data_IF_900225704205
#
_entry.id   IF_900225704205
#
_cell.length_a   1.000
_cell.length_b   1.000
_cell.length_c   1.000
_cell.angle_alpha   90.00
_cell.angle_beta   90.00
_cell.angle_gamma   90.00
#
_symmetry.space_group_name_H-M   'P 1'
#
loop_
_entity.id
_entity.type
_entity.pdbx_description
1 polymer ?
#
# COMPACT_ATOMS: atom_id res chain seq x y z
N UNK A 1 40.26 -15.51 -36.70
CA UNK A 1 39.71 -13.91 -36.13
C UNK A 1 38.32 -13.88 -35.84
N UNK A 2 37.94 -14.23 -35.32
CA UNK A 2 36.53 -14.16 -35.14
C UNK A 2 35.84 -13.27 -34.03
N UNK A 3 35.81 -11.92 -34.83
CA UNK A 3 35.06 -10.65 -34.05
C UNK A 3 33.27 -10.66 -33.71
N UNK A 4 33.76 -11.76 -32.06
CA UNK A 4 32.34 -11.45 -31.60
C UNK A 4 31.41 -10.36 -30.98
N UNK A 5 30.74 -9.63 -31.87
CA UNK A 5 29.41 -8.68 -31.41
C UNK A 5 29.05 -8.74 -30.39
N UNK A 6 29.24 -8.02 -29.25
CA UNK A 6 28.63 -7.85 -28.31
C UNK A 6 27.40 -6.67 -28.39
N UNK A 7 26.25 -7.68 -28.54
CA UNK A 7 24.87 -7.01 -28.44
C UNK A 7 24.77 -6.46 -26.82
N UNK A 8 25.18 -5.11 -26.38
CA UNK A 8 24.81 -4.57 -25.48
C UNK A 8 23.42 -4.38 -26.10
N UNK A 9 22.32 -4.88 -25.36
CA UNK A 9 21.01 -4.53 -25.21
C UNK A 9 20.79 -3.52 -24.43
N UNK A 10 20.79 -1.98 -24.57
CA UNK A 10 19.99 -1.06 -23.98
C UNK A 10 18.74 -1.31 -23.79
N UNK A 11 18.61 -1.80 -23.06
CA UNK A 11 17.08 -2.09 -22.57
C UNK A 11 16.91 -0.08 -21.92
N UNK A 12 15.91 0.31 -22.93
CA UNK A 12 15.10 1.50 -22.43
C UNK A 12 14.09 1.39 -22.18
N UNK A 13 13.68 1.61 -20.81
CA UNK A 13 12.62 1.16 -20.15
C UNK A 13 11.54 2.42 -20.96
N UNK A 14 11.00 1.27 -21.63
CA UNK A 14 9.81 1.91 -22.15
C UNK A 14 8.66 2.39 -20.88
N UNK A 15 8.27 3.68 -21.19
CA UNK A 15 7.25 4.25 -20.24
C UNK A 15 6.29 2.29 -19.52
N UNK A 16 6.57 2.47 -18.02
CA UNK A 16 5.80 0.78 -18.61
C UNK A 16 4.26 1.70 -17.71
N UNK A 17 3.43 1.04 -18.35
CA UNK A 17 1.97 1.33 -17.71
C UNK A 17 1.50 0.20 -16.85
N UNK A 18 1.25 1.00 -15.80
CA UNK A 18 0.40 -0.18 -14.53
C UNK A 18 -0.92 0.02 -14.72
N UNK A 19 -1.36 -1.00 -14.29
CA UNK A 19 -2.96 -1.35 -13.73
C UNK A 19 -3.40 -1.14 -12.59
N UNK A 20 -4.52 -0.08 -11.80
CA UNK A 20 -4.72 0.18 -10.24
C UNK A 20 -5.86 -0.08 -10.44
N UNK A 21 -6.46 -1.27 -9.28
CA UNK A 21 -7.40 -1.24 -9.80
C UNK A 21 -8.09 -0.35 -8.32
N UNK A 22 -9.39 1.02 -8.38
CA UNK A 22 -9.38 1.73 -7.68
C UNK A 22 -10.74 1.61 -7.10
N UNK A 23 -10.85 2.36 -5.71
CA UNK A 23 -12.09 1.71 -4.55
C UNK A 23 -12.40 0.52 -4.47
N UNK A 24 -11.52 -0.68 -4.20
CA UNK A 24 -11.61 -1.82 -4.40
C UNK A 24 -11.97 -2.67 -3.38
N UNK A 25 -12.28 -2.00 -2.07
CA UNK A 25 -12.74 -2.46 -0.87
C UNK A 25 -14.55 -1.75 -0.97
N UNK A 26 -15.21 -1.39 -2.11
CA UNK A 26 -16.43 -0.77 -2.11
C UNK A 26 -16.92 -1.59 -3.23
N UNK A 27 -17.98 -1.82 -2.56
CA UNK A 27 -18.98 -2.67 -3.91
C UNK A 27 -20.01 -1.31 -4.81
N UNK A 28 -19.60 -1.13 -5.42
CA UNK A 28 -19.60 -0.04 -6.31
C UNK A 28 -20.95 0.13 -7.34
N UNK A 29 -22.20 0.64 -6.81
CA UNK A 29 -23.34 0.32 -8.00
C UNK A 29 -23.20 1.25 -9.01
N UNK A 30 -22.96 2.73 -8.39
CA UNK A 30 -22.81 4.12 -8.96
C UNK A 30 -21.56 4.91 -8.84
N UNK A 31 -21.00 4.96 -9.99
CA UNK A 31 -20.23 5.91 -9.81
C UNK A 31 -20.68 7.35 -11.02
N UNK A 32 -19.94 8.72 -10.49
CA UNK A 32 -19.87 10.06 -10.76
C UNK A 32 -18.30 10.50 -11.08
N UNK A 33 -18.19 10.83 -12.65
CA UNK A 33 -17.34 11.23 -12.52
C UNK A 33 -17.15 13.07 -13.19
N UNK A 34 -16.53 13.66 -12.95
CA UNK A 34 -16.37 14.78 -13.44
C UNK A 34 -14.77 15.37 -14.16
N UNK A 35 -14.59 16.13 -14.94
CA UNK A 35 -13.02 16.63 -15.71
C UNK A 35 -12.70 17.21 -14.78
N UNK A 36 -11.57 17.25 -13.91
CA UNK A 36 -11.02 18.43 -13.67
C UNK A 36 -9.86 19.37 -13.73
N UNK A 37 -9.00 18.85 -14.96
CA UNK A 37 -8.79 19.44 -15.60
C UNK A 37 -8.18 18.86 -16.97
N UNK A 38 -7.86 19.45 -18.22
CA UNK A 38 -7.65 18.88 -19.63
C UNK A 38 -8.82 18.32 -20.18
N UNK A 39 -8.61 17.47 -20.99
CA UNK A 39 -9.52 16.64 -22.21
C UNK A 39 -9.63 15.41 -21.91
N UNK A 40 -10.68 14.48 -21.77
CA UNK A 40 -10.83 13.37 -21.34
C UNK A 40 -11.55 12.54 -23.07
N UNK A 41 -11.64 11.74 -23.68
CA UNK A 41 -12.28 11.23 -24.89
C UNK A 41 -12.52 9.67 -23.83
N UNK A 42 -14.05 9.46 -24.37
CA UNK A 42 -14.49 8.22 -23.97
C UNK A 42 -15.08 7.18 -25.22
N UNK A 43 -14.99 6.06 -25.22
CA UNK A 43 -14.88 4.89 -25.97
C UNK A 43 -15.99 4.06 -25.27
N UNK A 44 -16.91 3.16 -26.19
CA UNK A 44 -17.30 1.74 -25.00
C UNK A 44 -16.66 0.34 -26.37
N UNK A 45 -16.68 -0.91 -25.58
CA UNK A 45 -16.55 -1.80 -26.28
C UNK A 45 -17.50 -2.66 -26.11
N UNK A 46 -18.20 -3.19 -26.74
CA UNK A 46 -18.86 -4.90 -27.01
C UNK A 46 -18.33 -5.65 -27.05
N UNK A 47 -18.88 -6.72 -26.45
CA UNK A 47 -18.33 -7.91 -26.53
C UNK A 47 -17.75 -8.35 -28.05
N UNK A 48 -16.70 -8.44 -28.26
CA UNK A 48 -16.48 -9.06 -29.62
C UNK A 48 -16.46 -7.98 -30.71
N UNK A 49 -16.52 -6.63 -30.62
CA UNK A 49 -17.13 -5.62 -31.60
C UNK A 49 -16.03 -4.51 -31.41
N UNK A 50 -15.43 -3.49 -32.79
CA UNK A 50 -14.61 -2.87 -32.65
C UNK A 50 -15.20 -1.60 -31.38
N UNK A 51 -14.06 -0.73 -31.47
CA UNK A 51 -14.43 0.49 -29.96
C UNK A 51 -15.25 1.73 -31.13
N UNK A 52 -16.33 1.99 -30.31
CA UNK A 52 -17.40 3.09 -30.69
C UNK A 52 -16.58 4.30 -30.77
N UNK A 53 -17.78 5.55 -31.73
CA UNK A 53 -16.72 6.35 -32.51
C UNK A 53 -16.57 7.30 -31.19
N UNK A 54 -15.08 8.18 -31.05
CA UNK A 54 -14.50 8.59 -30.00
C UNK A 54 -16.08 10.24 -29.43
N UNK A 55 -15.90 10.12 -28.39
CA UNK A 55 -16.31 10.90 -27.83
C UNK A 55 -15.75 12.30 -26.25
N UNK A 56 -15.59 13.23 -26.94
CA UNK A 56 -14.78 14.15 -25.62
C UNK A 56 -16.25 14.58 -24.56
N UNK A 57 -15.26 14.48 -23.46
CA UNK A 57 -15.74 15.12 -22.27
C UNK A 57 -15.15 16.38 -22.09
N UNK A 58 -16.74 16.89 -21.56
CA UNK A 58 -16.24 18.55 -21.24
C UNK A 58 -16.25 18.81 -19.40
N UNK A 59 -15.43 19.69 -19.67
CA UNK A 59 -14.42 19.73 -18.00
C UNK A 59 -15.52 19.98 -17.44
N UNK A 60 -16.77 21.27 -17.64
CA UNK A 60 -18.18 21.45 -16.59
C UNK A 60 -19.17 20.47 -16.62
N UNK A 61 -18.91 19.29 -17.38
CA UNK A 61 -19.80 18.18 -16.72
C UNK A 61 -19.34 17.33 -16.11
N UNK A 62 -20.96 16.29 -15.67
CA UNK A 62 -21.33 15.77 -15.00
C UNK A 62 -21.57 13.90 -15.80
N UNK A 63 -20.47 12.90 -15.36
CA UNK A 63 -21.35 12.23 -16.29
C UNK A 63 -21.20 11.04 -15.17
N UNK A 64 -22.52 10.06 -15.11
CA UNK A 64 -22.89 9.01 -14.14
C UNK A 64 -22.52 7.99 -14.70
N UNK A 65 -22.18 6.69 -13.95
CA UNK A 65 -21.77 5.57 -14.47
C UNK A 65 -23.07 4.35 -13.76
N UNK A 66 -23.85 3.93 -14.31
CA UNK A 66 -24.42 2.75 -13.76
C UNK A 66 -24.55 1.22 -14.58
N UNK A 67 -25.16 0.46 -13.95
CA UNK A 67 -25.11 -0.83 -14.32
C UNK A 67 -26.33 -1.45 -14.40
N UNK A 68 -26.61 -1.41 -16.05
CA UNK A 68 -27.77 -2.37 -16.96
C UNK A 68 -27.66 -3.16 -17.36
N UNK A 69 -28.35 -4.62 -17.12
CA UNK A 69 -28.07 -5.51 -17.68
C UNK A 69 -26.68 -5.98 -17.85
N UNK A 70 -25.88 -6.17 -16.98
CA UNK A 70 -24.07 -6.63 -17.34
C UNK A 70 -23.56 -5.46 -17.46
N UNK A 71 -24.32 -4.27 -18.22
CA UNK A 71 -23.64 -3.68 -19.23
C UNK A 71 -23.40 -2.19 -18.67
N UNK A 72 -22.36 -1.28 -18.54
CA UNK A 72 -21.88 -0.43 -18.09
C UNK A 72 -22.47 1.05 -19.00
N UNK A 73 -23.80 1.65 -18.35
CA UNK A 73 -24.35 2.69 -18.94
C UNK A 73 -23.64 4.18 -18.49
N UNK A 74 -23.41 5.40 -19.49
CA UNK A 74 -22.56 6.49 -19.07
C UNK A 74 -24.23 7.52 -19.07
N UNK A 75 -24.37 7.65 -18.09
CA UNK A 75 -25.10 9.26 -18.42
C UNK A 75 -24.76 10.74 -18.72
N UNK A 76 -25.17 11.51 -19.20
CA UNK A 76 -24.97 12.90 -19.56
C UNK A 76 -26.32 13.99 -19.33
N UNK A 77 -26.31 14.74 -18.64
CA UNK A 77 -27.51 15.82 -18.31
C UNK A 77 -29.05 14.93 -18.06
N UNK A 78 -29.07 13.60 -17.53
CA UNK A 78 -29.95 12.32 -17.50
C UNK A 78 -30.30 11.80 -18.42
N UNK A 79 -29.45 11.93 -19.59
CA UNK A 79 -29.75 11.32 -20.80
C UNK A 79 -28.61 10.58 -20.97
N UNK A 80 -28.73 9.08 -21.46
CA UNK A 80 -27.65 8.10 -21.84
C UNK A 80 -27.46 8.31 -23.33
N UNK A 81 -25.38 8.77 -22.74
CA UNK A 81 -24.64 9.06 -23.80
C UNK A 81 -24.00 8.34 -24.51
N UNK A 82 -23.63 6.88 -23.69
CA UNK A 82 -22.86 5.36 -24.04
C UNK A 82 -23.31 4.60 -23.70
N UNK A 83 -23.00 3.45 -23.66
CA UNK A 83 -22.77 1.94 -22.72
C UNK A 83 -22.28 0.91 -23.59
N UNK A 84 -21.74 0.07 -22.64
CA UNK A 84 -21.08 -1.27 -23.53
C UNK A 84 -20.14 -2.20 -22.32
N UNK A 85 -19.67 -2.90 -22.85
CA UNK A 85 -19.61 -4.19 -21.85
C UNK A 85 -17.97 -3.55 -21.09
N UNK A 86 -17.22 -2.70 -21.73
CA UNK A 86 -16.27 -1.75 -21.27
C UNK A 86 -16.14 -0.83 -21.41
N UNK A 87 -16.30 0.61 -20.60
CA UNK A 87 -15.99 1.77 -20.97
C UNK A 87 -14.24 1.92 -21.33
N UNK A 88 -13.90 2.37 -21.35
CA UNK A 88 -12.36 3.69 -21.58
C UNK A 88 -12.05 4.66 -21.76
N UNK A 89 -11.91 5.43 -21.15
CA UNK A 89 -11.35 6.55 -20.80
C UNK A 89 -10.14 6.87 -21.06
N UNK A 90 -9.67 7.46 -22.22
CA UNK A 90 -7.92 8.05 -22.45
C UNK A 90 -7.90 9.64 -22.37
N UNK A 91 -6.59 10.26 -21.44
CA UNK A 91 -6.68 11.04 -21.20
C UNK A 91 -5.98 11.64 -22.82
N UNK A 92 -5.99 12.97 -23.04
CA UNK A 92 -5.49 13.69 -23.59
C UNK A 92 -3.96 14.61 -23.99
N UNK A 93 -3.65 14.78 -22.51
CA UNK A 93 -2.18 14.92 -22.58
C UNK A 93 -1.83 14.36 -20.45
N UNK A 94 -0.79 14.15 -20.29
CA UNK A 94 -0.34 13.37 -19.35
C UNK A 94 -0.98 13.95 -17.67
N UNK A 95 -0.63 15.17 -17.84
CA UNK A 95 -1.19 15.86 -16.73
C UNK A 95 -3.02 16.13 -16.39
N UNK A 96 -3.56 15.61 -17.55
CA UNK A 96 -5.02 15.20 -17.12
C UNK A 96 -5.60 14.95 -16.22
N UNK A 97 -6.34 14.72 -15.37
CA UNK A 97 -7.12 14.20 -14.34
C UNK A 97 -8.95 14.31 -14.12
N UNK A 98 -9.41 13.12 -13.75
CA UNK A 98 -10.52 13.55 -13.36
C UNK A 98 -10.93 12.95 -11.80
N UNK A 99 -11.66 13.64 -11.36
CA UNK A 99 -12.85 13.50 -9.88
C UNK A 99 -13.60 12.45 -9.99
N UNK A 100 -13.19 11.13 -9.20
CA UNK A 100 -14.34 10.38 -9.61
C UNK A 100 -15.05 10.29 -7.99
N UNK A 101 -16.42 10.23 -8.13
CA UNK A 101 -17.24 10.04 -6.33
C UNK A 101 -17.87 9.09 -6.62
N UNK A 102 -17.73 8.31 -5.85
CA UNK A 102 -18.63 7.13 -5.41
C UNK A 102 -19.87 7.51 -4.93
N UNK A 103 -21.19 7.77 -5.50
CA UNK A 103 -22.23 7.51 -5.41
C UNK A 103 -23.11 6.73 -4.20
N UNK A 104 -22.62 5.42 -4.38
CA UNK A 104 -23.73 4.37 -3.55
C UNK A 104 -22.85 3.03 -3.44
N UNK A 105 -22.33 2.63 -2.42
CA UNK A 105 -23.16 3.13 -1.29
C UNK A 105 -22.51 4.22 -0.75
N UNK A 106 -21.47 4.67 -0.36
CA UNK A 106 -21.12 6.11 0.43
C UNK A 106 -20.51 6.66 -1.09
N UNK A 107 -20.33 8.38 -0.35
CA UNK A 107 -19.61 9.44 -1.29
C UNK A 107 -18.33 9.72 -0.82
N UNK A 108 -17.48 8.96 -1.51
CA UNK A 108 -16.31 9.35 -1.83
C UNK A 108 -15.53 9.92 -2.89
N UNK A 109 -14.84 11.09 -2.73
CA UNK A 109 -14.25 11.89 -3.76
C UNK A 109 -12.65 11.52 -3.80
N UNK A 110 -12.44 11.30 -5.09
CA UNK A 110 -11.01 11.13 -5.46
C UNK A 110 -10.77 11.44 -6.57
N UNK A 111 -9.72 12.59 -6.76
CA UNK A 111 -8.80 12.18 -8.17
C UNK A 111 -7.99 11.63 -8.40
N UNK A 112 -7.45 11.55 -9.80
CA UNK A 112 -6.42 10.58 -10.40
C UNK A 112 -6.54 10.99 -12.04
N UNK A 113 -4.60 11.11 -12.31
CA UNK A 113 -4.46 11.11 -13.24
C UNK A 113 -4.64 9.78 -14.75
N UNK A 114 -4.03 9.95 -15.54
CA UNK A 114 -4.21 8.24 -16.47
C UNK A 114 -5.41 8.29 -16.81
N UNK A 115 -5.14 7.62 -17.65
CA UNK A 115 -6.47 6.71 -18.54
C UNK A 115 -7.47 5.27 -17.48
N UNK A 116 -8.32 5.30 -18.10
CA UNK A 116 -9.35 4.73 -17.30
C UNK A 116 -10.44 3.81 -17.55
N UNK A 117 -10.45 2.21 -16.99
CA UNK A 117 -11.20 1.26 -17.71
C UNK A 117 -12.53 1.09 -16.63
N UNK A 118 -13.40 0.85 -17.20
CA UNK A 118 -14.83 0.66 -16.47
C UNK A 118 -15.69 -0.58 -17.23
N UNK A 119 -15.91 -1.26 -16.41
CA UNK A 119 -16.14 -2.60 -16.43
C UNK A 119 -17.44 -2.87 -15.25
N UNK A 120 -18.30 -4.21 -15.76
CA UNK A 120 -19.37 -4.80 -14.72
C UNK A 120 -18.78 -5.86 -14.59
N UNK A 121 -18.47 -6.51 -13.31
CA UNK A 121 -17.93 -7.82 -12.45
C UNK A 121 -18.94 -8.07 -11.25
N UNK A 122 -19.49 -9.27 -11.18
CA UNK A 122 -20.32 -10.06 -9.98
C UNK A 122 -21.22 -8.86 -9.75
N UNK A 123 -21.79 -8.15 -10.43
CA UNK A 123 -22.97 -7.12 -10.27
C UNK A 123 -22.65 -5.84 -9.94
N UNK A 124 -21.12 -5.33 -9.82
CA UNK A 124 -20.19 -4.37 -8.90
C UNK A 124 -19.61 -3.51 -10.40
N UNK A 125 -19.95 -2.46 -10.50
CA UNK A 125 -18.73 -1.66 -11.30
C UNK A 125 -17.42 -1.44 -10.83
N UNK A 126 -16.25 -2.29 -11.62
CA UNK A 126 -14.76 -2.12 -11.27
C UNK A 126 -14.45 -0.94 -12.33
N UNK A 127 -13.60 -0.45 -11.47
CA UNK A 127 -12.68 0.66 -11.90
C UNK A 127 -11.50 0.62 -11.87
N UNK A 128 -10.29 0.68 -13.05
CA UNK A 128 -9.01 0.33 -13.04
C UNK A 128 -8.53 1.35 -13.67
N UNK A 129 -7.48 2.21 -13.16
CA UNK A 129 -7.08 3.77 -13.25
C UNK A 129 -5.51 3.12 -14.45
N UNK A 130 -5.38 3.14 -15.46
CA UNK A 130 -4.05 2.96 -16.20
C UNK A 130 -3.34 4.31 -16.44
N UNK A 131 -1.80 4.15 -15.67
CA UNK A 131 -1.18 5.27 -15.85
C UNK A 131 0.17 4.87 -16.35
N UNK A 132 1.25 5.74 -16.54
CA UNK A 132 2.76 5.23 -16.43
C UNK A 132 3.16 5.08 -14.78
N UNK A 133 3.76 4.33 -14.40
CA UNK A 133 4.32 4.03 -13.41
C UNK A 133 4.79 4.85 -12.26
N UNK A 134 5.89 6.10 -13.44
CA UNK A 134 6.21 7.10 -12.22
C UNK A 134 5.03 7.83 -11.54
N UNK A 135 4.11 8.34 -12.64
CA UNK A 135 3.14 8.98 -12.04
C UNK A 135 2.52 8.41 -11.31
N UNK A 136 2.04 7.26 -10.99
CA UNK A 136 1.13 6.24 -9.50
C UNK A 136 2.61 6.24 -8.92
N UNK A 137 3.45 6.36 -8.68
CA UNK A 137 4.70 6.57 -7.65
C UNK A 137 4.33 8.31 -7.08
N UNK A 138 4.30 8.92 -7.74
CA UNK A 138 4.31 10.12 -6.97
C UNK A 138 2.38 10.19 -6.22
N UNK A 139 1.75 9.55 -6.87
CA UNK A 139 0.27 9.55 -5.91
C UNK A 139 0.63 9.05 -5.22
N UNK A 140 1.68 7.03 -4.88
CA UNK A 140 1.93 6.67 -3.63
C UNK A 140 2.88 6.99 -2.50
N UNK A 141 3.71 7.67 -3.33
CA UNK A 141 4.62 8.88 -2.03
C UNK A 141 3.85 9.95 -1.51
N UNK A 142 2.87 10.20 -1.86
CA UNK A 142 2.28 11.54 -1.31
C UNK A 142 1.09 10.73 -0.68
N UNK A 143 0.46 9.60 -0.90
CA UNK A 143 -0.33 8.89 0.04
C UNK A 143 0.07 8.16 1.42
N UNK A 144 1.28 7.40 1.00
CA UNK A 144 2.34 6.84 2.20
C UNK A 144 2.73 7.89 2.59
N UNK A 145 3.98 8.33 2.02
CA UNK A 145 5.25 9.43 2.90
C UNK A 145 4.76 10.46 3.76
N UNK A 146 3.17 11.09 3.11
CA UNK A 146 2.48 12.50 3.37
C UNK A 146 3.55 13.73 3.46
N UNK A 147 3.67 14.78 3.89
CA UNK A 147 4.15 15.84 3.66
C UNK A 147 4.93 16.55 4.54
N UNK A 148 5.91 17.66 3.99
CA UNK A 148 6.85 18.20 5.41
C UNK A 148 8.10 17.37 5.41
N UNK A 149 8.79 16.63 4.26
CA UNK A 149 9.65 15.68 5.07
C UNK A 149 10.88 16.25 3.87
N UNK A 150 12.04 15.77 4.24
CA UNK A 150 13.42 15.92 3.24
C UNK A 150 13.26 15.18 1.99
N UNK A 151 13.76 15.28 0.87
CA UNK A 151 13.83 14.84 -0.81
C UNK A 151 14.40 13.73 -0.17
N UNK A 152 15.54 13.40 0.21
CA UNK A 152 15.77 11.93 0.39
C UNK A 152 15.11 10.99 0.92
N UNK A 153 14.08 11.45 1.74
CA UNK A 153 13.19 10.64 2.24
C UNK A 153 12.15 10.03 1.00
N UNK A 154 11.41 11.10 0.57
CA UNK A 154 10.88 11.03 -0.57
C UNK A 154 11.76 10.19 -2.18
N UNK A 155 13.09 10.02 -2.01
CA UNK A 155 13.55 9.56 -3.01
C UNK A 155 13.36 8.15 -2.19
N UNK A 156 13.77 7.42 -1.17
CA UNK A 156 13.65 6.46 -0.79
C UNK A 156 12.64 5.84 -0.83
N UNK A 157 11.81 6.65 -0.05
CA UNK A 157 10.47 5.89 -0.07
C UNK A 157 9.85 5.65 -2.13
N UNK A 158 10.25 6.46 -3.02
CA UNK A 158 10.17 6.19 -4.69
C UNK A 158 10.53 5.11 -4.67
N UNK A 159 11.66 4.73 -4.56
CA UNK A 159 12.48 3.69 -4.91
C UNK A 159 11.82 2.30 -4.08
N UNK A 160 10.94 2.19 -3.16
CA UNK A 160 11.12 0.99 -2.33
C UNK A 160 9.57 0.90 -2.92
N UNK A 161 8.71 2.23 -3.32
CA UNK A 161 7.77 1.53 -3.65
C UNK A 161 7.58 0.77 -5.29
N UNK A 162 8.25 1.33 -5.73
CA UNK A 162 8.33 0.83 -7.69
C UNK A 162 9.05 -0.45 -7.50
N UNK A 163 10.14 -0.99 -6.89
CA UNK A 163 10.61 -2.00 -6.47
C UNK A 163 9.59 -2.65 -6.08
N UNK A 164 9.00 -2.47 -5.08
CA UNK A 164 7.40 -2.88 -4.40
C UNK A 164 6.63 -3.66 -5.67
N UNK A 165 5.83 -2.31 -6.47
CA UNK A 165 5.07 -2.38 -7.50
C UNK A 165 5.43 -3.62 -8.49
N UNK A 166 6.90 -3.57 -9.11
CA UNK A 166 7.28 -4.07 -10.21
C UNK A 166 7.14 -5.83 -9.64
N UNK A 167 7.66 -6.17 -7.87
CA UNK A 167 8.07 -7.31 -7.62
C UNK A 167 6.61 -7.96 -7.70
N UNK A 168 5.52 -7.47 -7.49
CA UNK A 168 3.85 -7.31 -7.25
C UNK A 168 3.00 -7.25 -8.37
N UNK A 169 3.83 -6.71 -10.01
CA UNK A 169 2.91 -6.67 -10.92
C UNK A 169 1.83 -7.31 -11.01
N UNK A 170 1.37 -8.91 -10.94
CA UNK A 170 1.00 -9.97 -11.12
C UNK A 170 -0.18 -9.95 -9.95
N UNK A 171 -0.22 -9.56 -8.75
CA UNK A 171 -1.00 -9.81 -7.41
C UNK A 171 -2.72 -9.87 -7.57
N UNK A 172 -2.58 -9.30 -8.88
CA UNK A 172 -4.13 -9.18 -8.83
C UNK A 172 -5.11 -9.75 -10.10
N UNK A 173 -3.57 -10.19 -10.92
CA UNK A 173 -3.97 -10.83 -12.08
C UNK A 173 -5.23 -11.44 -12.63
N UNK A 174 -5.98 -12.11 -11.98
CA UNK A 174 -7.09 -12.77 -11.53
C UNK A 174 -8.58 -11.95 -11.65
N UNK A 175 -8.06 -10.59 -11.23
CA UNK A 175 -9.26 -9.10 -11.63
C UNK A 175 -8.79 -8.05 -12.49
N UNK A 176 -8.21 -8.42 -13.14
CA UNK A 176 -7.65 -7.86 -14.55
C UNK A 176 -7.02 -6.42 -14.12
N UNK A 177 -6.51 -6.32 -12.79
CA UNK A 177 -5.40 -5.53 -12.82
C UNK A 177 -3.54 -5.45 -11.81
N UNK A 178 -2.96 -5.05 -11.65
CA UNK A 178 -1.69 -5.35 -11.47
C UNK A 178 -1.92 -4.80 -9.80
N UNK A 179 -2.15 -3.66 -9.05
CA UNK A 179 -2.11 -3.70 -7.42
C UNK A 179 -3.48 -3.11 -7.05
N UNK A 180 -3.98 -3.08 -6.13
CA UNK A 180 -5.05 -2.40 -5.67
C UNK A 180 -4.70 -0.80 -4.86
N UNK A 181 -5.42 -0.08 -4.82
CA UNK A 181 -5.50 1.31 -4.20
C UNK A 181 -5.21 0.95 -3.10
N UNK A 182 -5.32 -0.04 -1.76
CA UNK A 182 -5.27 0.04 -0.86
C UNK A 182 -4.13 -0.52 -0.19
N UNK A 183 -3.77 -0.57 1.59
CA UNK A 183 -2.39 -0.58 2.26
C UNK A 183 -2.10 -2.22 1.95
N UNK A 184 -3.29 -3.38 1.41
CA UNK A 184 -3.34 -4.49 0.86
C UNK A 184 -2.09 -4.77 -0.14
N UNK A 185 -1.65 -3.15 -0.94
CA UNK A 185 -0.27 -3.30 -1.93
C UNK A 185 -0.12 -1.94 -1.47
N UNK A 186 -0.46 -0.73 -1.91
CA UNK A 186 0.52 0.30 -1.55
C UNK A 186 -0.73 1.73 -1.45
N UNK A 187 -0.62 2.38 -0.74
CA UNK A 187 -1.70 3.27 -0.26
C UNK A 187 -1.35 4.30 -1.40
N UNK A 188 -2.61 4.42 -2.34
CA UNK A 188 -3.11 5.61 -4.10
C UNK A 188 -4.44 5.88 -3.67
N UNK A 189 -4.59 6.79 -3.12
CA UNK A 189 -6.08 7.61 -2.74
C UNK A 189 -6.10 8.50 -3.32
N UNK A 190 -5.37 9.06 -4.02
CA UNK A 190 -5.22 10.46 -5.03
C UNK A 190 -4.35 10.18 -5.61
N UNK A 191 -4.39 10.97 -6.86
CA UNK A 191 -3.06 12.06 -7.60
C UNK A 191 -2.45 12.81 -6.49
N UNK A 192 -1.09 12.66 -6.88
CA UNK A 192 0.26 13.55 -5.96
C UNK A 192 -1.17 14.92 -6.02
N UNK A 193 -0.95 15.31 -4.49
CA UNK A 193 -1.18 16.39 -3.81
C UNK A 193 0.31 16.92 -2.98
N UNK A 194 0.74 17.74 -3.42
CA UNK A 194 0.90 19.11 -2.96
C UNK A 194 2.38 19.52 -2.84
N UNK A 195 3.36 18.63 -3.41
CA UNK A 195 4.76 18.82 -3.33
C UNK A 195 5.66 18.77 -4.19
N UNK A 196 6.26 20.14 -4.96
CA UNK A 196 7.12 19.76 -6.06
C UNK A 196 8.20 18.47 -5.77
N UNK A 197 8.60 18.28 -4.29
CA UNK A 197 9.99 17.82 -3.68
C UNK A 197 9.47 16.49 -4.29
N UNK A 198 8.23 16.01 -4.53
CA UNK A 198 7.36 14.38 -4.66
C UNK A 198 8.46 14.43 -5.83
N UNK A 199 7.50 14.72 -6.97
CA UNK A 199 7.75 14.78 -8.25
C UNK A 199 9.60 14.71 -8.19
N UNK A 200 10.13 15.54 -7.79
CA UNK A 200 11.36 15.53 -7.60
C UNK A 200 12.22 14.32 -7.10
N UNK A 201 11.73 13.64 -6.14
CA UNK A 201 12.56 12.41 -5.89
C UNK A 201 11.67 11.48 -6.71
N UNK A 202 10.50 11.35 -7.38
CA UNK A 202 10.49 10.19 -8.13
C UNK A 202 10.94 10.05 -9.50
N UNK A 203 11.30 11.82 -10.35
CA UNK A 203 12.26 11.84 -11.32
C UNK A 203 13.46 11.88 -11.13
N UNK A 204 14.42 11.62 -9.97
CA UNK A 204 15.75 11.66 -9.34
C UNK A 204 16.02 10.27 -9.36
N UNK A 205 15.24 9.32 -8.76
CA UNK A 205 15.22 7.81 -8.66
C UNK A 205 14.12 7.15 -10.31
N UNK A 206 13.77 7.98 -10.87
CA UNK A 206 13.57 7.45 -12.50
C UNK A 206 13.93 5.86 -12.77
N UNK A 207 13.59 4.57 -12.54
CA UNK A 207 13.93 3.51 -12.82
C UNK A 207 15.08 2.87 -11.52
N UNK A 208 15.38 3.46 -10.71
CA UNK A 208 16.03 3.19 -9.26
C UNK A 208 14.98 1.90 -9.10
N UNK A 209 15.70 0.77 -8.53
CA UNK A 209 14.94 -0.67 -8.27
C UNK A 209 16.13 -1.12 -7.07
N UNK A 210 15.55 -1.96 -6.03
CA UNK A 210 16.57 -2.90 -5.33
C UNK A 210 16.09 -4.42 -5.76
N UNK A 211 17.46 -4.60 -5.96
CA UNK A 211 17.35 -6.12 -6.23
C UNK A 211 18.58 -7.19 -5.47
N UNK A 212 17.84 -8.46 -5.24
CA UNK A 212 18.61 -9.29 -4.32
C UNK A 212 20.32 -9.60 -4.99
N UNK A 213 21.16 -10.38 -4.61
CA UNK A 213 21.91 -10.92 -5.46
C UNK A 213 21.66 -11.75 -6.83
N UNK A 214 20.89 -12.42 -7.17
CA UNK A 214 19.93 -12.64 -8.06
C UNK A 214 19.68 -11.98 -9.28
N UNK A 215 19.66 -11.00 -9.00
CA UNK A 215 19.38 -9.71 -10.04
C UNK A 215 17.52 -10.01 -9.52
N UNK A 216 16.68 -10.98 -8.90
CA UNK A 216 15.55 -10.30 -8.69
C UNK A 216 14.62 -8.96 -7.81
N UNK A 217 13.58 -8.67 -7.49
CA UNK A 217 13.47 -7.35 -7.01
C UNK A 217 13.42 -7.66 -5.43
N UNK A 218 13.92 -6.96 -4.77
CA UNK A 218 13.91 -7.39 -2.82
C UNK A 218 12.41 -6.73 -2.58
N UNK A 219 12.92 -7.61 -1.02
CA UNK A 219 11.64 -7.48 -0.83
C UNK A 219 11.02 -6.13 0.20
N UNK A 220 10.76 -5.11 -0.74
CA UNK A 220 10.86 -3.51 0.47
C UNK A 220 9.45 -3.78 1.13
N UNK A 221 9.48 -4.10 1.91
CA UNK A 221 8.20 -3.82 2.98
C UNK A 221 8.97 -2.63 3.39
N UNK A 222 7.75 -1.84 4.04
CA UNK A 222 7.89 -0.45 5.09
C UNK A 222 6.48 0.00 6.21
N UNK A 223 6.77 0.14 7.55
CA UNK A 223 6.02 0.48 8.15
C UNK A 223 6.28 1.68 8.84
N UNK A 224 5.20 2.16 9.37
CA UNK A 224 5.33 3.42 9.91
C UNK A 224 6.26 3.92 10.83
N UNK A 225 6.85 3.21 12.10
CA UNK A 225 7.65 3.05 13.02
C UNK A 225 7.45 2.09 14.26
N UNK A 226 9.05 1.31 13.61
CA UNK A 226 9.64 -0.23 14.52
C UNK A 226 9.75 -0.01 15.93
N UNK A 227 9.64 1.32 16.59
CA UNK A 227 9.67 1.16 18.25
C UNK A 227 11.02 0.76 18.73
N UNK A 228 11.67 1.31 18.05
CA UNK A 228 13.18 1.16 18.02
C UNK A 228 13.96 -0.57 17.61
N UNK A 229 13.01 -1.45 17.37
CA UNK A 229 13.64 -2.60 16.84
C UNK A 229 13.03 -3.08 15.43
N UNK A 230 13.18 -3.49 14.27
CA UNK A 230 12.93 -3.91 12.71
C UNK A 230 12.50 -5.40 13.56
N UNK A 231 11.43 -5.66 12.93
CA UNK A 231 10.70 -7.31 13.44
C UNK A 231 10.83 -8.55 11.79
N UNK A 232 11.30 -9.65 12.59
CA UNK A 232 11.22 -10.71 11.65
C UNK A 232 10.12 -11.25 10.91
N UNK A 233 10.10 -11.24 9.73
CA UNK A 233 9.11 -11.41 8.35
C UNK A 233 8.39 -12.60 9.11
N UNK A 234 8.96 -13.86 9.75
CA UNK A 234 8.32 -15.00 10.11
C UNK A 234 7.53 -14.67 11.12
N UNK A 235 7.53 -13.59 12.19
CA UNK A 235 6.73 -13.55 13.33
C UNK A 235 5.36 -12.90 12.41
N UNK A 236 5.08 -12.45 11.55
CA UNK A 236 4.30 -11.77 11.04
C UNK A 236 3.21 -12.44 10.07
N UNK A 237 4.14 -13.12 9.11
CA UNK A 237 3.65 -13.84 7.84
C UNK A 237 3.77 -15.55 7.84
N UNK A 238 4.53 -16.29 9.07
CA UNK A 238 5.10 -17.07 9.20
C UNK A 238 5.52 -17.54 7.94
N UNK A 239 6.41 -16.70 7.01
CA UNK A 239 7.46 -16.87 6.31
C UNK A 239 8.53 -16.48 6.34
N UNK A 240 9.91 -17.10 6.20
CA UNK A 240 11.33 -16.60 5.95
C UNK A 240 11.34 -15.73 5.12
N UNK A 241 11.79 -14.01 4.96
CA UNK A 241 11.72 -13.55 3.99
C UNK A 241 13.55 -13.08 3.51
N UNK A 242 13.96 -13.80 2.54
CA UNK A 242 15.76 -14.05 2.46
C UNK A 242 16.52 -12.59 2.76
N UNK A 243 17.21 -11.68 3.39
CA UNK A 243 17.45 -10.67 3.42
C UNK A 243 17.03 -9.58 4.35
N UNK A 244 15.52 -9.67 4.64
CA UNK A 244 14.99 -9.12 5.98
C UNK A 244 15.22 -9.45 7.37
N UNK A 245 16.24 -9.12 8.06
CA UNK A 245 16.31 -9.22 9.37
C UNK A 245 15.94 -8.21 10.46
N UNK A 246 15.86 -8.33 11.76
CA UNK A 246 15.74 -7.86 13.04
C UNK A 246 17.04 -7.08 12.90
N UNK A 247 17.38 -5.97 13.20
CA UNK A 247 17.90 -5.40 14.07
C UNK A 247 17.24 -4.00 14.85
N UNK A 248 18.41 -2.90 15.63
CA UNK A 248 17.65 -2.18 15.98
C UNK A 248 17.94 -0.60 15.33
N UNK A 249 16.56 0.08 15.68
CA UNK A 249 17.13 1.46 15.12
C UNK A 249 16.46 2.22 15.73
N UNK A 250 17.22 3.18 16.54
CA UNK A 250 17.56 4.32 17.27
C UNK A 250 16.69 5.39 16.81
N UNK A 251 16.59 5.60 15.37
CA UNK A 251 15.96 6.86 14.58
C UNK A 251 14.95 7.10 15.41
N UNK A 252 13.70 6.28 15.34
CA UNK A 252 12.39 6.39 15.15
C UNK A 252 11.89 6.59 16.87
N UNK A 253 12.54 6.21 17.75
CA UNK A 253 12.63 6.04 19.23
C UNK A 253 11.83 7.49 19.47
N UNK A 254 12.11 8.66 19.41
CA UNK A 254 11.30 9.81 19.98
C UNK A 254 10.29 10.17 18.80
N UNK A 255 10.30 9.79 17.71
CA UNK A 255 8.95 10.32 16.90
C UNK A 255 7.40 10.34 17.30
N UNK A 256 6.69 10.23 16.50
CA UNK A 256 5.24 10.65 17.50
C UNK A 256 4.65 9.48 17.44
N UNK A 257 5.15 8.23 17.14
CA UNK A 257 4.34 7.13 16.73
C UNK A 257 5.15 5.70 17.34
N UNK A 258 6.21 6.25 18.34
CA UNK A 258 6.90 5.62 19.26
C UNK A 258 6.90 4.72 20.02
N UNK A 259 5.64 5.29 20.52
CA UNK A 259 4.97 4.65 21.93
C UNK A 259 3.40 4.70 21.35
N UNK A 260 2.39 4.03 22.49
CA UNK A 260 1.56 3.57 22.44
C UNK A 260 0.77 3.08 23.54
N UNK A 261 -0.46 3.18 24.14
CA UNK A 261 -1.03 2.80 24.97
C UNK A 261 -2.39 2.30 24.94
N UNK A 262 -3.12 1.18 25.40
CA UNK A 262 -4.28 0.58 25.22
C UNK A 262 -4.91 0.07 26.17
N UNK A 263 -6.08 -0.41 26.88
CA UNK A 263 -6.92 -0.99 27.72
C UNK A 263 -7.42 -2.18 27.03
N UNK A 264 -7.53 -3.12 27.32
CA UNK A 264 -8.65 -4.34 27.08
C UNK A 264 -8.70 -4.91 28.51
N UNK A 265 -10.21 -4.84 28.13
CA UNK A 265 -11.00 -6.07 29.49
C UNK A 265 -10.46 -7.47 29.17
N UNK A 266 -9.90 -7.41 30.62
CA UNK A 266 -9.64 -8.60 31.22
C UNK A 266 -9.90 -10.19 30.76
N UNK A 267 -11.80 -9.83 30.78
CA UNK A 267 -12.53 -10.97 29.96
C UNK A 267 -12.48 -11.07 29.09
N UNK A 268 -12.30 -10.12 28.10
CA UNK A 268 -12.19 -10.48 26.37
C UNK A 268 -11.16 -10.82 26.29
N UNK A 269 -9.79 -10.25 27.12
CA UNK A 269 -8.49 -10.63 26.77
C UNK A 269 -8.77 -12.28 27.04
N UNK A 270 -8.81 -12.55 28.44
CA UNK A 270 -8.72 -14.41 28.54
C UNK A 270 -9.73 -15.39 27.67
N UNK A 271 -11.02 -14.56 27.32
CA UNK A 271 -12.05 -15.76 26.35
C UNK A 271 -11.12 -15.61 25.52
N UNK A 272 -10.60 -14.35 25.06
CA UNK A 272 -9.74 -14.98 23.46
C UNK A 272 -8.98 -16.12 23.62
N UNK A 273 -7.76 -15.58 24.60
CA UNK A 273 -6.94 -16.84 24.81
C UNK A 273 -7.72 -17.98 24.85
N UNK A 274 -8.62 -18.28 25.71
CA UNK A 274 -9.27 -19.60 25.80
C UNK A 274 -9.83 -20.27 24.69
N UNK A 275 -10.18 -20.08 23.64
CA UNK A 275 -11.32 -19.92 22.77
C UNK A 275 -10.44 -20.36 21.64
N UNK A 276 -9.35 -19.48 21.53
CA UNK A 276 -8.69 -19.75 19.99
C UNK A 276 -7.39 -20.93 20.52
N UNK A 277 -6.91 -20.62 22.22
CA UNK A 277 -5.56 -21.17 21.78
C UNK A 277 -5.72 -22.30 23.14
N UNK A 278 -7.37 -22.43 23.60
CA UNK A 278 -7.48 -23.24 25.10
C UNK A 278 -6.21 -23.11 25.99
N UNK A 279 -5.96 -21.72 26.31
CA UNK A 279 -5.32 -21.42 27.46
C UNK A 279 -5.75 -21.71 28.78
N UNK A 280 -4.87 -22.08 29.44
CA UNK A 280 -5.34 -23.20 30.66
C UNK A 280 -5.16 -22.11 32.32
N UNK A 281 -6.78 -21.51 32.02
CA UNK A 281 -7.15 -20.74 33.27
C UNK A 281 -7.04 -21.11 35.09
N UNK A 282 -6.97 -22.37 34.38
CA UNK A 282 -6.96 -23.45 36.19
C UNK A 282 -5.78 -23.92 35.95
N UNK A 283 -4.99 -23.51 35.51
CA UNK A 283 -3.47 -23.60 35.89
C UNK A 283 -2.74 -22.40 36.88
N UNK A 284 -2.30 -22.88 37.74
CA UNK A 284 -1.82 -21.16 38.62
C UNK A 284 -0.58 -20.54 37.88
N UNK A 285 0.06 -21.23 37.02
CA UNK A 285 1.51 -20.81 36.59
C UNK A 285 1.06 -20.13 35.60
N UNK A 286 0.47 -20.80 34.72
CA UNK A 286 -0.25 -20.08 33.56
C UNK A 286 -1.10 -18.83 34.29
N UNK A 287 -1.74 -18.88 34.74
CA UNK A 287 -2.84 -17.13 35.51
C UNK A 287 -1.20 -16.29 35.79
N UNK A 288 -0.68 -16.85 36.35
CA UNK A 288 0.57 -16.13 36.85
C UNK A 288 1.12 -15.30 35.75
N UNK A 289 1.46 -16.08 34.58
CA UNK A 289 2.64 -15.43 33.69
C UNK A 289 1.61 -14.61 32.95
N UNK A 290 0.03 -14.44 33.05
CA UNK A 290 -0.64 -13.61 32.29
C UNK A 290 -0.60 -12.40 33.28
N UNK A 291 -0.22 -12.12 34.83
CA UNK A 291 -0.29 -10.92 35.21
C UNK A 291 0.68 -9.72 34.78
N UNK A 292 1.84 -10.54 34.05
CA UNK A 292 2.81 -9.78 33.24
C UNK A 292 3.67 -10.07 32.26
N UNK A 293 3.72 -9.39 31.11
CA UNK A 293 4.45 -10.21 30.31
C UNK A 293 4.80 -8.74 29.38
N UNK A 294 6.71 -8.72 29.26
CA UNK A 294 7.67 -8.12 28.87
C UNK A 294 8.27 -8.19 27.88
N UNK A 295 8.28 -8.02 26.44
CA UNK A 295 9.35 -7.82 25.60
C UNK A 295 10.41 -6.71 25.76
N UNK A 296 11.75 -7.59 26.22
CA UNK A 296 13.41 -6.57 25.89
C UNK A 296 13.57 -6.61 24.61
N UNK A 297 12.86 -7.48 23.64
CA UNK A 297 13.07 -7.68 22.21
C UNK A 297 11.79 -8.16 21.59
N UNK A 298 11.53 -7.66 20.45
CA UNK A 298 10.48 -8.32 19.55
C UNK A 298 10.02 -9.94 19.55
N UNK A 299 9.53 -10.19 19.81
CA UNK A 299 9.00 -11.90 19.93
C UNK A 299 7.67 -12.54 19.31
N UNK A 300 7.73 -13.63 18.70
CA UNK A 300 7.07 -13.81 18.04
C UNK A 300 5.41 -14.41 18.63
N UNK A 301 5.86 -14.91 20.13
CA UNK A 301 5.22 -15.65 21.02
C UNK A 301 4.42 -14.78 21.75
N UNK A 302 3.25 -14.67 22.26
CA UNK A 302 2.57 -13.83 23.60
C UNK A 302 3.10 -15.07 24.68
N UNK A 303 3.37 -14.73 26.22
CA UNK A 303 4.05 -15.59 27.27
C UNK A 303 5.05 -16.23 27.21
N UNK A 304 5.03 -17.82 26.49
CA UNK A 304 5.48 -18.32 26.21
C UNK A 304 5.55 -19.20 24.79
N UNK A 305 6.26 -19.49 23.91
CA UNK A 305 5.94 -20.32 22.21
C UNK A 305 5.21 -21.38 22.80
N UNK A 306 5.03 -22.42 24.35
CA UNK A 306 4.01 -23.34 24.78
C UNK A 306 2.95 -23.09 24.39
N UNK A 307 2.72 -22.23 24.51
CA UNK A 307 1.33 -21.92 24.38
C UNK A 307 0.67 -21.23 23.08
N UNK A 308 1.41 -21.41 22.01
CA UNK A 308 1.01 -21.18 20.90
C UNK A 308 0.32 -19.86 20.22
N UNK A 309 0.58 -18.86 21.04
CA UNK A 309 -0.43 -17.52 20.93
C UNK A 309 0.58 -16.66 20.12
N UNK A 310 0.44 -16.18 19.02
CA UNK A 310 1.38 -15.43 18.02
C UNK A 310 1.06 -14.32 18.38
N UNK A 311 1.92 -13.05 18.71
CA UNK A 311 1.32 -11.72 18.70
C UNK A 311 1.15 -10.81 17.99
N UNK A 312 0.83 -11.67 16.66
CA UNK A 312 0.06 -10.58 15.54
C UNK A 312 -1.26 -11.01 15.75
N UNK A 313 -1.39 -12.25 16.07
CA UNK A 313 -3.11 -12.41 16.14
C UNK A 313 -3.73 -11.84 17.39
N UNK A 314 -2.92 -11.74 18.24
CA UNK A 314 -3.49 -10.53 19.21
C UNK A 314 -3.28 -8.90 19.07
N UNK A 315 -2.72 -8.92 18.01
CA UNK A 315 -2.86 -7.11 17.17
C UNK A 315 -3.63 -7.18 16.58
N UNK A 316 -4.43 -8.51 15.76
CA UNK A 316 -5.52 -8.24 14.53
C UNK A 316 -6.66 -8.33 15.72
N UNK A 317 -6.61 -9.24 16.94
CA UNK A 317 -8.04 -9.19 17.19
C UNK A 317 -8.28 -8.09 17.98
N UNK A 318 -7.36 -7.79 19.23
CA UNK A 318 -7.71 -6.42 19.55
C UNK A 318 -7.11 -4.87 18.94
N UNK A 319 -7.06 -4.74 17.39
CA UNK A 319 -6.68 -3.72 16.67
C UNK A 319 -5.52 -2.38 17.48
N UNK A 320 -4.38 -3.21 17.55
CA UNK A 320 -3.29 -3.00 18.40
C UNK A 320 -2.63 -1.91 17.26
N UNK A 321 -1.61 -1.30 17.69
CA UNK A 321 -0.74 -0.54 16.67
C UNK A 321 0.71 -1.59 16.06
N UNK A 322 0.63 -2.35 16.69
CA UNK A 322 1.76 -3.16 16.63
C UNK A 322 2.22 -4.75 17.64
N UNK A 323 3.13 -5.16 17.33
CA UNK A 323 3.00 -6.81 17.73
C UNK A 323 4.19 -6.32 19.15
N UNK A 324 4.63 -4.86 19.18
CA UNK A 324 5.81 -5.07 20.45
C UNK A 324 5.09 -4.25 21.13
N UNK A 325 5.16 -4.90 22.54
CA UNK A 325 4.26 -4.51 23.60
C UNK A 325 4.35 -5.24 24.78
N UNK A 326 4.71 -4.59 26.02
CA UNK A 326 4.31 -5.11 27.13
C UNK A 326 2.91 -5.10 28.01
N UNK A 327 2.88 -6.13 28.69
CA UNK A 327 0.84 -6.11 29.32
C UNK A 327 1.31 -6.50 30.55
N UNK A 328 0.42 -5.84 31.22
CA UNK A 328 0.15 -6.27 32.83
C UNK A 328 -1.46 -6.02 33.26
N UNK A 329 -1.64 -6.81 34.00
CA UNK A 329 -2.99 -6.91 34.31
C UNK A 329 -3.37 -5.80 36.13
N UNK A 330 -4.10 -4.95 35.64
CA UNK A 330 -4.63 -3.80 36.23
C UNK A 330 -6.33 -3.80 36.63
N UNK A 331 -6.20 -4.62 38.05
CA UNK A 331 -7.92 -5.16 38.10
C UNK A 331 -8.54 -6.12 37.03
N UNK A 332 -9.41 -5.06 36.81
CA UNK A 332 -10.50 -5.90 35.24
C UNK A 332 -9.72 -5.45 33.94
N UNK A 333 -8.72 -4.85 33.40
CA UNK A 333 -8.15 -4.20 32.97
C UNK A 333 -6.68 -5.32 32.19
N UNK A 334 -6.21 -4.95 31.48
CA UNK A 334 -5.05 -5.61 30.78
C UNK A 334 -4.56 -4.22 30.29
N UNK A 335 -3.47 -3.50 30.77
CA UNK A 335 -2.92 -2.49 30.11
C UNK A 335 -1.89 -3.01 29.14
N UNK A 336 -1.76 -2.24 27.92
CA UNK A 336 -0.76 -2.76 26.96
C UNK A 336 0.13 -1.45 26.34
N UNK A 337 1.47 -1.60 27.03
CA UNK A 337 2.34 -0.41 26.68
C UNK A 337 3.21 -0.65 25.50
N UNK A 338 2.56 -0.25 24.24
CA UNK A 338 3.33 -0.82 23.01
C UNK A 338 4.25 0.36 22.40
N UNK A 339 5.14 0.25 21.58
CA UNK A 339 6.08 0.21 20.77
C UNK A 339 6.08 0.28 19.30
N UNK A 340 6.40 1.58 18.35
CA UNK A 340 5.64 1.48 16.95
C UNK A 340 4.32 1.85 16.72
N UNK A 341 4.42 1.74 15.27
CA UNK A 341 3.18 1.06 14.32
C UNK A 341 3.29 0.32 13.02
N UNK A 342 2.64 -0.17 13.06
CA UNK A 342 2.35 -1.39 11.90
C UNK A 342 3.01 -2.77 11.81
N UNK A 343 3.43 -3.76 11.08
CA UNK A 343 4.19 -5.18 11.31
C UNK A 343 5.52 -4.80 11.72
N UNK A 344 6.07 -4.05 11.59
CA UNK A 344 7.84 -3.70 11.68
C UNK A 344 8.57 -4.36 11.14
N UNK A 345 8.88 -5.11 9.69
CA UNK A 345 9.28 -5.52 8.84
C UNK A 345 10.12 -4.42 7.23
N UNK A 346 11.25 -4.28 7.54
CA UNK A 346 11.72 -3.79 6.30
C UNK A 346 12.15 -1.69 6.84
N UNK A 347 11.37 -1.51 6.16
CA UNK A 347 12.12 0.13 6.35
C UNK A 347 10.89 0.64 7.25
N UNK A 348 11.59 1.47 8.45
CA UNK A 348 11.12 2.20 9.08
C UNK A 348 10.55 4.08 8.69
N UNK A 349 9.71 4.70 8.46
CA UNK A 349 9.58 5.08 7.24
C UNK A 349 9.92 6.49 8.62
N UNK A 350 9.03 6.20 9.85
CA UNK A 350 9.80 7.67 10.93
C UNK A 350 11.70 7.99 11.24
N UNK A 351 11.86 6.41 10.72
CA UNK A 351 13.23 6.51 11.42
C UNK A 351 14.19 7.09 9.94
N UNK A 352 13.70 6.61 8.66
CA UNK A 352 14.13 7.19 7.35
C UNK A 352 13.61 8.66 7.48
N UNK A 353 12.87 8.70 7.97
CA UNK A 353 12.03 10.48 8.16
C UNK A 353 13.60 10.95 8.82
N UNK A 354 13.74 10.59 10.03
CA UNK A 354 14.77 11.32 10.89
C UNK A 354 16.14 11.11 10.16
N UNK A 355 16.72 10.25 9.74
CA UNK A 355 17.91 10.09 8.86
C UNK A 355 17.47 10.99 8.18
N UNK A 356 17.45 11.08 6.94
CA UNK A 356 17.44 12.33 5.81
C UNK A 356 17.33 14.48 7.11
N UNK A 357 16.48 13.83 7.85
CA UNK A 357 16.73 15.57 8.70
C UNK A 357 18.36 15.55 9.11
N UNK A 358 19.03 14.07 9.28
CA UNK A 358 19.86 14.21 9.76
C UNK A 358 21.58 14.23 8.37
N UNK A 359 20.65 14.89 7.52
CA UNK A 359 21.41 14.72 6.50
C UNK A 359 22.27 12.93 5.68
N UNK A 360 21.77 12.18 5.85
CA UNK A 360 21.58 11.16 5.02
C UNK A 360 20.98 10.80 3.74
N UNK A 361 21.77 10.40 2.97
CA UNK A 361 21.15 10.22 1.24
C UNK A 361 20.07 9.13 1.29
N UNK A 362 19.47 9.60 -0.03
CA UNK A 362 17.89 7.97 -0.23
C UNK A 362 19.17 6.46 0.38
N UNK A 363 20.19 6.37 -0.61
CA UNK A 363 20.99 5.64 -1.26
C UNK A 363 21.73 4.58 0.45
N UNK A 364 22.22 6.00 1.37
CA UNK A 364 22.62 5.19 2.56
C UNK A 364 21.45 4.95 3.53
N UNK A 365 19.73 5.34 3.06
CA UNK A 365 19.07 5.06 3.84
C UNK A 365 18.69 3.69 3.29
N UNK A 366 18.43 3.45 2.46
CA UNK A 366 17.74 2.30 1.31
C UNK A 366 18.93 1.27 2.17
N UNK A 367 20.27 1.53 2.55
CA UNK A 367 21.21 0.26 2.38
C UNK A 367 21.57 0.27 4.25
N UNK A 368 20.85 1.15 4.96
CA UNK A 368 20.51 0.83 6.46
C UNK A 368 19.56 0.03 6.70
N UNK A 369 18.52 0.06 5.99
CA UNK A 369 17.24 -0.48 6.41
C UNK A 369 17.06 -2.63 4.94
N UNK A 370 18.02 -2.03 3.96
CA UNK A 370 17.94 -2.91 3.13
C UNK A 370 19.35 -3.72 2.63
N UNK A 371 20.64 -3.92 3.90
CA UNK A 371 21.52 -4.22 3.96
C UNK A 371 22.35 -5.18 3.07
N UNK A 372 21.31 -6.22 2.30
CA UNK A 372 21.34 -7.42 1.14
C UNK A 372 20.72 -6.82 -0.07
N UNK A 373 20.48 -5.64 -0.32
CA UNK A 373 19.85 -4.89 -1.52
C UNK A 373 21.01 -4.53 -2.62
N UNK A 374 21.06 -4.52 -3.06
CA UNK A 374 21.70 -3.63 -4.33
C UNK A 374 20.51 -2.68 -4.97
N UNK A 375 21.23 -1.56 -4.96
CA UNK A 375 20.07 -0.39 -5.67
C UNK A 375 20.75 -0.37 -7.34
N UNK A 376 19.99 -0.50 -8.25
CA UNK A 376 20.45 -0.76 -9.85
C UNK A 376 19.23 0.31 -10.67
N UNK A 377 19.83 0.70 -11.56
CA UNK A 377 18.94 1.44 -12.40
C UNK A 377 18.74 0.76 -13.81
#
# INVERSE_FOLDING_TARGET
MILGLVWMLSNHLEAQNVRIGIFTGTKIKELQLQVGHGTYFLQSKETDQELSALKVLNASETYQFRIYNGLVQVYSKGQLYLQGSQIILSQKQQEDFCNWTVLSPSSKVRAYEGDFELTVSKGELKLINVLDIETYLEGVVSSEGGSGHRLSYYEAQAVISRTYALNNINRHQNENFALCERVHCQAYLNKRTGTALIDTAVQHTKGYVLLDANAHYYPTFFHANCGGQTCEPQYIWNEQINGLTTFQDTFCIHTKQATWVKSVPLQDWTNFLVKKYNFPLTDSMSVALLQSFVQPQRMAFYLHPVYGIPLRDLREQFKLKSTFFDAVVVGSEVMLYGKGFGHGVGLCQEGAMQMAKKGYSFDQILQYYYPGARLTK
#
